data_IF_498731036943
#
_entry.id   IF_498731036943
#
_cell.length_a   1.000
_cell.length_b   1.000
_cell.length_c   1.000
_cell.angle_alpha   90.00
_cell.angle_beta   90.00
_cell.angle_gamma   90.00
#
_symmetry.space_group_name_H-M   'P 1'
#
loop_
_entity.id
_entity.type
_entity.pdbx_description
1 polymer ?
#
# COMPACT_ATOMS: atom_id res chain seq x y z
N UNK A 1 8.95 0.46 -23.48
CA UNK A 1 9.83 1.19 -22.43
C UNK A 1 9.29 0.42 -21.17
N UNK A 2 10.36 -0.72 -20.03
CA UNK A 2 9.69 -1.25 -19.47
C UNK A 2 8.83 -0.06 -17.81
N UNK A 3 8.00 -0.92 -17.25
CA UNK A 3 7.53 0.00 -16.14
C UNK A 3 8.29 -0.55 -15.38
N UNK A 4 8.39 0.60 -13.97
CA UNK A 4 9.22 0.07 -12.80
C UNK A 4 8.17 -0.66 -11.97
N UNK A 5 8.98 -1.49 -11.51
CA UNK A 5 8.93 -2.52 -9.94
C UNK A 5 8.61 -1.58 -8.91
N UNK A 6 7.91 -1.78 -8.12
CA UNK A 6 7.45 -1.20 -6.89
C UNK A 6 7.83 -2.25 -5.81
N UNK A 7 8.81 -1.96 -4.97
CA UNK A 7 8.90 -2.72 -3.59
C UNK A 7 8.13 -1.89 -2.16
N UNK A 8 7.01 -2.78 -1.86
CA UNK A 8 6.29 -2.00 -0.41
C UNK A 8 6.69 -3.13 0.71
N UNK A 9 7.36 -2.38 1.71
CA UNK A 9 7.99 -3.09 2.93
C UNK A 9 6.80 -2.78 4.00
N UNK A 10 6.71 -3.98 4.46
CA UNK A 10 4.69 -3.91 5.07
C UNK A 10 4.83 -5.33 5.93
N UNK A 11 6.24 -5.61 6.49
CA UNK A 11 6.29 -6.24 7.26
C UNK A 11 6.70 -6.13 8.75
N UNK A 12 6.19 -5.02 9.19
CA UNK A 12 6.97 -4.39 10.42
C UNK A 12 5.47 -4.35 11.33
N UNK A 13 5.51 -4.87 12.59
CA UNK A 13 4.41 -5.41 13.36
C UNK A 13 3.29 -4.33 13.59
N UNK A 14 3.95 -3.10 13.70
CA UNK A 14 2.92 -1.83 14.08
C UNK A 14 2.69 -2.11 15.26
N UNK A 15 3.67 -2.40 16.49
CA UNK A 15 3.55 -3.00 17.96
C UNK A 15 2.69 -0.80 18.58
N UNK A 16 3.31 0.02 18.06
CA UNK A 16 2.94 1.67 18.67
C UNK A 16 1.63 1.73 18.60
N UNK A 17 0.88 1.10 17.07
CA UNK A 17 -0.31 1.20 16.70
C UNK A 17 -1.52 0.07 16.81
N UNK A 18 -0.86 -0.95 17.22
CA UNK A 18 -1.85 -2.43 18.02
C UNK A 18 -1.82 -3.51 17.26
N UNK A 19 -1.35 -3.33 16.05
CA UNK A 19 -1.64 -4.13 15.38
C UNK A 19 -0.90 -3.92 13.94
N UNK A 20 -1.83 -4.57 12.67
CA UNK A 20 -1.28 -4.70 10.91
C UNK A 20 -1.59 -3.49 10.77
N UNK A 21 -0.97 -2.32 10.93
CA UNK A 21 -2.00 -1.07 10.25
C UNK A 21 -1.90 -1.01 8.74
N UNK A 22 -1.30 -1.72 7.98
CA UNK A 22 -1.41 -1.64 6.49
C UNK A 22 -2.62 -2.17 6.11
N UNK A 23 -3.18 -2.95 6.90
CA UNK A 23 -4.38 -3.67 6.51
C UNK A 23 -5.49 -2.80 7.32
N UNK A 24 -5.52 -1.69 8.28
CA UNK A 24 -6.55 -1.16 8.86
C UNK A 24 -6.75 -0.38 7.74
N UNK A 25 -8.67 0.05 7.65
CA UNK A 25 -9.38 0.46 6.87
C UNK A 25 -9.35 1.84 6.83
N UNK A 26 -9.27 2.85 6.45
CA UNK A 26 -8.75 5.09 7.13
C UNK A 26 -9.89 5.29 5.78
N UNK A 27 -9.94 4.89 4.07
CA UNK A 27 -10.51 5.16 3.76
C UNK A 27 -12.44 5.39 3.70
N UNK A 28 -13.09 6.16 2.76
CA UNK A 28 -14.76 6.38 2.75
C UNK A 28 -15.67 4.90 2.79
N UNK A 29 -14.96 3.87 2.11
CA UNK A 29 -15.50 3.14 1.82
C UNK A 29 -14.63 1.91 2.33
N UNK A 30 -13.96 1.68 3.17
CA UNK A 30 -13.10 1.06 3.65
C UNK A 30 -11.87 0.71 3.08
N UNK A 31 -11.21 1.29 2.33
CA UNK A 31 -10.05 1.54 1.54
C UNK A 31 -8.97 1.37 2.72
N UNK A 32 -8.03 0.71 2.32
CA UNK A 32 -6.66 0.15 3.54
C UNK A 32 -5.42 1.09 2.91
N UNK A 33 -4.22 1.20 4.11
CA UNK A 33 -3.74 2.16 3.28
C UNK A 33 -2.69 1.14 2.35
N UNK A 34 -2.83 0.13 2.03
CA UNK A 34 -1.92 -0.71 1.02
C UNK A 34 -3.15 -0.04 -0.18
N UNK A 35 -4.25 -0.22 0.13
CA UNK A 35 -4.96 0.09 -1.30
C UNK A 35 -4.68 1.08 -2.25
N UNK A 36 -4.81 2.42 -1.57
CA UNK A 36 -4.36 3.82 -1.90
C UNK A 36 -2.32 3.83 -2.38
N UNK A 37 -1.95 2.98 -1.57
CA UNK A 37 -0.50 2.72 -2.25
C UNK A 37 -0.53 2.00 -3.64
N UNK A 38 -0.46 0.95 -3.29
CA UNK A 38 -1.59 0.53 -4.81
C UNK A 38 -2.16 1.23 -6.12
N UNK A 39 -2.95 2.19 -5.65
CA UNK A 39 -3.79 2.54 -6.51
C UNK A 39 -2.83 4.02 -7.43
N UNK A 40 -2.32 4.86 -6.26
CA UNK A 40 -1.20 5.72 -6.64
C UNK A 40 -0.20 4.76 -7.29
N UNK A 41 0.67 3.82 -6.89
CA UNK A 41 1.53 3.19 -8.28
C UNK A 41 1.22 3.09 -9.10
N UNK A 42 -0.17 2.21 -9.55
CA UNK A 42 -0.77 1.91 -10.93
C UNK A 42 -0.68 3.52 -11.46
N UNK A 43 -1.06 4.78 -10.76
CA UNK A 43 -1.56 5.81 -11.33
C UNK A 43 -0.43 6.83 -12.31
N UNK A 44 0.65 6.52 -11.44
CA UNK A 44 2.19 6.77 -11.87
C UNK A 44 2.69 5.97 -12.72
N UNK A 45 2.49 4.90 -13.52
CA UNK A 45 3.00 3.85 -14.17
C UNK A 45 3.82 2.67 -14.08
N UNK A 46 4.02 2.64 -12.55
CA UNK A 46 4.23 1.23 -12.19
C UNK A 46 3.80 -0.14 -12.87
N UNK A 47 4.46 -1.00 -13.24
CA UNK A 47 4.19 -2.13 -14.41
C UNK A 47 4.26 -3.43 -13.13
N UNK A 48 4.57 -3.05 -12.67
CA UNK A 48 4.85 -4.81 -11.01
C UNK A 48 4.75 -4.20 -9.57
N UNK A 49 3.74 -4.44 -8.84
CA UNK A 49 3.91 -3.86 -7.28
C UNK A 49 4.01 -5.02 -6.46
#
# INVERSE_FOLDING_TARGET
>A
MDKPSLLVLAAGMGSRYGGNKQLDQVGPSGETIIDYSIYDAIRVGFGKI
#
